data_IF_427584576962
#
_entry.id   IF_427584576962
#
_cell.length_a   1.000
_cell.length_b   1.000
_cell.length_c   1.000
_cell.angle_alpha   90.00
_cell.angle_beta   90.00
_cell.angle_gamma   90.00
#
_symmetry.space_group_name_H-M   'P 1'
#
loop_
_entity.id
_entity.type
_entity.pdbx_description
1 polymer ?
#
# COMPACT_ATOMS: atom_id res chain seq x y z
N UNK A 1 -54.03 54.82 17.09
CA UNK A 1 -52.96 53.92 15.94
C UNK A 1 -52.48 52.68 16.40
N UNK A 2 -53.67 51.88 16.19
CA UNK A 2 -53.61 50.43 16.24
C UNK A 2 -53.73 49.41 14.83
N UNK A 3 -52.68 50.00 13.68
CA UNK A 3 -52.87 49.37 12.44
C UNK A 3 -51.14 49.03 12.21
N UNK A 4 -50.68 48.64 12.80
CA UNK A 4 -49.40 47.98 12.58
C UNK A 4 -49.19 46.86 13.21
N UNK A 5 -49.75 46.11 14.39
CA UNK A 5 -49.63 44.81 14.91
C UNK A 5 -50.28 43.46 14.65
N UNK A 6 -51.30 43.92 13.30
CA UNK A 6 -51.89 42.37 12.48
C UNK A 6 -51.36 42.02 11.17
N UNK A 7 -50.07 42.90 10.82
CA UNK A 7 -49.30 42.71 9.32
C UNK A 7 -48.38 41.52 9.80
N UNK A 8 -47.56 41.70 10.87
CA UNK A 8 -46.60 40.10 11.42
C UNK A 8 -47.26 39.17 11.73
N UNK A 9 -48.88 38.52 11.68
CA UNK A 9 -49.13 37.86 12.44
C UNK A 9 -49.94 37.27 11.20
N UNK A 10 -49.86 37.89 9.93
CA UNK A 10 -50.16 37.08 8.86
C UNK A 10 -49.12 36.33 8.15
N UNK A 11 -47.45 36.32 8.29
CA UNK A 11 -46.57 36.35 7.66
C UNK A 11 -45.87 35.52 7.95
N UNK A 12 -46.44 34.41 9.67
CA UNK A 12 -46.29 33.39 9.59
C UNK A 12 -47.11 32.27 9.93
N UNK A 13 -48.44 32.30 9.27
CA UNK A 13 -49.21 31.12 9.37
C UNK A 13 -48.73 30.86 7.87
N UNK A 14 -48.09 31.33 7.00
CA UNK A 14 -47.89 30.98 5.40
C UNK A 14 -46.87 29.46 5.12
N UNK A 15 -46.55 29.19 6.19
CA UNK A 15 -45.04 28.97 6.55
C UNK A 15 -44.93 27.40 6.78
N UNK A 16 -45.82 26.91 7.74
CA UNK A 16 -46.35 26.18 8.40
C UNK A 16 -46.91 25.24 7.62
N UNK A 17 -47.24 25.22 6.75
CA UNK A 17 -48.40 23.87 6.12
C UNK A 17 -47.35 22.97 4.92
N UNK A 18 -45.85 22.15 5.18
CA UNK A 18 -44.76 22.21 3.34
C UNK A 18 -43.89 21.93 5.16
N UNK A 19 -44.10 21.12 5.79
CA UNK A 19 -43.18 20.27 6.74
C UNK A 19 -43.45 18.84 7.35
N UNK A 20 -44.25 18.62 6.06
CA UNK A 20 -45.42 17.30 6.65
C UNK A 20 -45.10 16.40 5.08
N UNK A 21 -43.93 15.78 5.31
CA UNK A 21 -43.16 14.25 4.23
C UNK A 21 -42.03 14.44 3.89
N UNK A 22 -40.97 14.68 4.57
CA UNK A 22 -39.41 14.06 4.29
C UNK A 22 -38.95 13.25 5.85
N UNK A 23 -39.87 13.13 6.58
CA UNK A 23 -39.34 12.06 8.10
C UNK A 23 -39.67 10.36 7.37
N UNK A 24 -39.85 10.22 6.64
CA UNK A 24 -40.66 8.85 6.29
C UNK A 24 -39.31 8.07 5.19
N UNK A 25 -38.37 8.43 4.66
CA UNK A 25 -37.16 7.88 4.78
C UNK A 25 -36.36 7.10 5.47
N UNK A 26 -37.08 6.01 6.26
CA UNK A 26 -36.33 5.12 6.67
C UNK A 26 -34.75 4.95 7.25
N UNK A 27 -35.22 5.06 8.67
CA UNK A 27 -33.68 4.48 9.51
C UNK A 27 -33.80 3.32 9.04
N UNK A 28 -32.90 2.82 7.51
CA UNK A 28 -32.40 1.37 7.26
C UNK A 28 -30.86 1.96 8.32
N UNK A 29 -31.11 0.97 8.93
CA UNK A 29 -30.01 0.18 9.72
C UNK A 29 -28.78 0.31 8.73
N UNK A 30 -27.69 1.04 9.23
CA UNK A 30 -26.76 1.15 7.97
C UNK A 30 -25.84 -0.05 7.89
N UNK A 31 -26.32 -1.02 8.65
CA UNK A 31 -25.68 -2.49 8.65
C UNK A 31 -26.44 -3.47 8.28
N UNK A 32 -27.78 -3.13 7.75
CA UNK A 32 -28.44 -4.16 6.80
C UNK A 32 -28.18 -4.12 5.26
N UNK A 33 -28.15 -5.57 4.76
CA UNK A 33 -27.86 -5.83 3.92
C UNK A 33 -29.11 -5.53 2.77
N UNK A 34 -29.75 -4.93 1.52
CA UNK A 34 -30.86 -4.30 1.10
C UNK A 34 -30.95 -5.71 0.03
N UNK A 35 -32.36 -6.13 0.08
CA UNK A 35 -32.26 -7.22 -0.63
C UNK A 35 -32.42 -6.89 -2.23
N UNK A 36 -32.64 -5.21 -2.43
CA UNK A 36 -32.60 -5.42 -4.16
C UNK A 36 -31.46 -5.16 -4.64
N UNK A 37 -30.75 -5.64 -6.03
CA UNK A 37 -29.47 -5.37 -6.20
C UNK A 37 -29.23 -3.98 -6.33
N UNK A 38 -30.17 -2.92 -6.62
CA UNK A 38 -29.95 -1.66 -6.49
C UNK A 38 -29.36 -0.95 -5.18
N UNK A 39 -29.96 -1.48 -4.69
CA UNK A 39 -29.81 -1.25 -3.36
C UNK A 39 -28.45 -1.61 -2.72
N UNK A 40 -28.11 -2.44 -3.12
CA UNK A 40 -26.52 -3.35 -3.19
C UNK A 40 -25.69 -2.13 -3.56
N UNK A 41 -25.89 -1.92 -4.59
CA UNK A 41 -24.74 -1.40 -5.45
C UNK A 41 -24.46 0.06 -5.13
N UNK A 42 -25.79 0.39 -4.16
CA UNK A 42 -25.58 2.03 -3.35
C UNK A 42 -25.13 1.71 -1.86
N UNK A 43 -25.10 0.54 -1.39
CA UNK A 43 -24.49 0.40 -0.02
C UNK A 43 -23.25 0.32 -0.70
N UNK A 44 -22.59 -0.38 -1.68
CA UNK A 44 -21.28 -1.02 -2.06
C UNK A 44 -20.69 0.54 -2.49
N UNK A 45 -21.44 1.49 -2.82
CA UNK A 45 -20.51 3.33 -3.63
C UNK A 45 -20.39 3.52 -1.72
N UNK A 46 -21.41 3.73 -0.91
CA UNK A 46 -21.45 4.33 0.26
C UNK A 46 -20.19 3.91 1.11
N UNK A 47 -20.34 2.39 1.52
CA UNK A 47 -18.84 1.22 1.98
C UNK A 47 -17.59 2.23 1.51
N UNK A 48 -17.84 2.23 0.81
CA UNK A 48 -16.33 2.63 -0.68
C UNK A 48 -15.76 3.70 -0.67
N UNK A 49 -16.90 4.95 -0.28
CA UNK A 49 -16.73 5.93 -0.27
C UNK A 49 -15.97 6.62 1.89
N UNK A 50 -16.65 5.73 2.67
CA UNK A 50 -16.37 5.48 3.80
C UNK A 50 -14.98 4.92 4.22
N UNK A 51 -14.62 3.85 3.47
CA UNK A 51 -13.40 3.39 3.28
C UNK A 51 -12.13 4.53 3.28
N UNK A 52 -12.95 4.92 1.65
CA UNK A 52 -11.56 5.80 1.17
C UNK A 52 -11.20 6.75 1.98
N UNK A 53 -12.45 7.48 2.63
CA UNK A 53 -11.85 8.68 3.56
C UNK A 53 -11.73 8.08 4.84
N UNK A 54 -11.57 7.29 5.43
CA UNK A 54 -10.93 6.31 6.49
C UNK A 54 -9.42 6.32 6.12
N UNK A 55 -8.76 5.92 5.20
CA UNK A 55 -7.93 5.85 4.45
C UNK A 55 -7.00 7.11 4.42
N UNK A 56 -7.38 7.95 4.10
CA UNK A 56 -6.74 9.14 3.77
C UNK A 56 -7.00 10.19 5.16
N UNK A 57 -7.53 9.63 6.14
CA UNK A 57 -7.59 10.55 7.45
C UNK A 57 -6.45 9.48 8.19
N UNK A 58 -6.57 8.65 8.10
CA UNK A 58 -5.31 7.46 8.77
C UNK A 58 -4.02 8.04 8.23
N UNK A 59 -3.35 8.15 7.05
CA UNK A 59 -2.63 9.29 6.73
C UNK A 59 -2.32 10.58 7.06
N UNK A 60 -3.10 11.07 7.32
CA UNK A 60 -2.86 12.18 8.12
C UNK A 60 -2.55 12.56 9.75
N UNK A 61 -3.00 11.67 9.75
CA UNK A 61 -2.95 11.07 11.36
C UNK A 61 -1.72 10.68 11.71
N UNK A 62 -1.34 9.80 10.92
CA UNK A 62 0.08 8.77 10.86
C UNK A 62 1.34 10.21 10.18
N UNK A 63 1.19 11.21 9.16
CA UNK A 63 1.97 12.32 9.04
C UNK A 63 1.88 13.19 10.25
N UNK A 64 0.94 13.20 11.11
CA UNK A 64 1.24 14.13 12.37
C UNK A 64 1.41 13.51 13.21
N UNK A 65 1.91 12.18 13.43
CA UNK A 65 2.05 11.14 15.07
C UNK A 65 3.63 11.59 14.10
N UNK A 66 4.01 11.74 12.91
CA UNK A 66 5.53 11.87 12.46
C UNK A 66 6.22 12.57 13.25
N UNK A 67 5.48 14.07 12.80
CA UNK A 67 5.66 15.36 12.85
C UNK A 67 6.10 15.56 14.64
N UNK A 68 5.29 14.80 15.55
CA UNK A 68 5.61 14.74 16.89
C UNK A 68 7.01 13.86 17.08
N UNK A 69 6.71 13.08 16.89
CA UNK A 69 8.32 12.27 17.00
C UNK A 69 9.19 12.52 16.33
N UNK A 70 9.05 12.96 15.05
CA UNK A 70 10.32 13.68 14.96
C UNK A 70 11.07 14.80 15.76
N UNK A 71 9.74 15.57 16.32
CA UNK A 71 10.04 16.43 17.46
C UNK A 71 10.87 16.44 18.96
N UNK A 72 10.45 15.06 19.27
CA UNK A 72 10.67 14.49 20.03
C UNK A 72 12.17 13.53 20.19
N UNK A 73 12.27 12.91 18.81
CA UNK A 73 13.50 12.60 18.25
C UNK A 73 15.34 13.36 18.29
N UNK A 74 14.74 14.64 17.99
CA UNK A 74 15.38 15.76 17.81
C UNK A 74 16.04 15.52 19.44
N UNK A 75 15.32 15.78 20.50
CA UNK A 75 15.75 15.61 22.32
C UNK A 75 16.34 14.33 22.41
N UNK A 76 16.41 13.48 21.89
CA UNK A 76 16.78 11.48 22.18
C UNK A 76 18.18 11.94 21.07
N UNK A 77 18.81 12.55 20.55
CA UNK A 77 19.26 11.56 19.26
C UNK A 77 20.18 10.22 19.62
N UNK A 78 20.94 10.36 20.19
CA UNK A 78 21.57 8.99 21.04
C UNK A 78 20.71 8.27 21.10
N UNK A 79 20.13 7.92 22.11
CA UNK A 79 19.51 7.01 22.32
C UNK A 79 18.00 7.12 22.24
N UNK A 80 17.60 7.66 20.90
CA UNK A 80 15.98 7.59 20.60
C UNK A 80 15.64 6.06 20.42
N UNK A 81 16.25 5.32 20.13
CA UNK A 81 15.53 3.86 19.91
C UNK A 81 15.41 2.81 21.20
N UNK A 82 16.54 3.33 22.24
CA UNK A 82 15.85 2.66 23.54
C UNK A 82 15.32 3.43 23.65
N UNK A 83 14.83 4.42 24.14
CA UNK A 83 13.47 5.54 24.61
C UNK A 83 12.19 5.05 23.49
N UNK A 84 12.32 5.09 22.58
CA UNK A 84 11.38 4.63 21.91
C UNK A 84 10.56 3.33 22.01
N UNK A 85 11.04 2.55 22.15
CA UNK A 85 11.14 1.20 22.70
C UNK A 85 10.84 1.05 24.10
N UNK A 86 10.72 1.79 25.41
CA UNK A 86 10.53 1.66 26.74
C UNK A 86 9.03 2.79 26.77
N UNK A 87 8.84 3.89 25.59
CA UNK A 87 7.96 4.97 26.45
C UNK A 87 6.76 4.70 25.20
N UNK A 88 6.96 4.10 24.20
CA UNK A 88 5.87 4.66 22.92
C UNK A 88 4.98 3.11 22.39
N UNK A 89 3.75 3.45 22.71
CA UNK A 89 2.97 2.24 22.48
C UNK A 89 2.94 1.10 21.33
N UNK A 90 3.69 1.75 20.54
CA UNK A 90 3.85 1.15 19.11
C UNK A 90 5.26 0.73 18.87
N UNK A 91 5.33 0.11 17.81
CA UNK A 91 6.81 -1.13 17.50
C UNK A 91 7.89 0.57 16.76
N UNK A 92 8.88 0.17 17.04
CA UNK A 92 10.04 1.31 16.56
C UNK A 92 10.22 1.12 14.87
N UNK A 93 10.18 0.08 14.60
CA UNK A 93 9.67 -0.21 12.90
C UNK A 93 8.08 1.06 12.22
N UNK A 94 7.09 1.23 13.44
CA UNK A 94 5.88 1.96 13.06
C UNK A 94 6.45 3.43 13.38
N UNK A 95 7.05 4.16 14.31
CA UNK A 95 7.40 4.90 15.04
C UNK A 95 8.62 5.71 13.57
N UNK A 96 9.61 4.51 13.21
CA UNK A 96 10.32 5.34 12.14
C UNK A 96 9.71 5.54 10.85
N UNK A 97 8.54 4.52 10.21
CA UNK A 97 7.52 4.87 9.20
C UNK A 97 7.47 6.17 8.90
N UNK A 98 6.71 6.48 10.41
CA UNK A 98 5.75 7.92 10.59
C UNK A 98 7.05 9.07 10.28
N UNK A 99 8.02 9.23 10.45
CA UNK A 99 8.62 9.94 10.36
C UNK A 99 9.62 10.05 9.39
N UNK A 100 9.36 9.10 8.66
CA UNK A 100 9.90 9.01 7.30
C UNK A 100 8.66 9.58 6.55
N UNK A 101 7.42 8.94 6.53
CA UNK A 101 6.12 9.52 5.60
C UNK A 101 6.38 11.25 6.18
N UNK A 102 6.34 11.77 7.45
CA UNK A 102 6.25 13.23 7.57
C UNK A 102 7.68 14.22 6.73
N UNK A 103 8.27 13.70 7.00
CA UNK A 103 10.01 13.74 6.51
C UNK A 103 9.72 14.25 5.30
N UNK A 104 8.59 13.18 4.17
CA UNK A 104 9.00 13.67 2.65
C UNK A 104 7.19 13.97 2.43
N UNK A 105 6.36 13.97 2.94
CA UNK A 105 5.25 14.11 2.92
C UNK A 105 4.39 14.89 1.60
N UNK A 106 5.67 15.72 1.24
CA UNK A 106 5.76 17.11 0.13
C UNK A 106 5.89 16.32 -1.01
N UNK A 107 6.90 14.99 -0.88
CA UNK A 107 6.92 14.49 -2.44
C UNK A 107 5.49 13.08 -2.68
N UNK A 108 4.92 13.28 -1.56
CA UNK A 108 3.55 11.95 -1.76
C UNK A 108 2.89 12.45 -2.64
N UNK A 109 2.42 11.53 -3.95
CA UNK A 109 0.94 12.61 -4.92
C UNK A 109 -0.02 12.05 -3.59
N UNK A 110 -1.50 12.71 -4.18
CA UNK A 110 -2.87 13.16 -3.89
C UNK A 110 -3.10 12.00 -4.23
N UNK A 111 -2.91 11.18 -5.12
CA UNK A 111 -3.80 9.90 -5.61
C UNK A 111 -3.29 8.60 -4.22
N UNK A 112 -2.49 8.83 -3.58
CA UNK A 112 -1.71 8.31 -2.22
C UNK A 112 -2.68 8.53 -1.01
N UNK A 113 -3.69 7.53 -0.49
CA UNK A 113 -4.58 7.54 0.76
C UNK A 113 -3.82 6.90 1.51
N UNK A 114 -3.23 5.48 1.63
CA UNK A 114 -2.62 4.69 2.93
C UNK A 114 -1.47 4.83 3.28
N UNK A 115 -1.20 4.37 4.21
CA UNK A 115 0.14 5.11 4.75
C UNK A 115 1.02 3.62 4.29
N UNK A 116 0.16 2.57 3.64
CA UNK A 116 1.74 1.64 3.51
C UNK A 116 2.05 1.89 2.25
N UNK A 117 0.88 2.64 1.35
CA UNK A 117 1.51 2.84 0.16
C UNK A 117 2.05 3.80 -0.16
N UNK A 118 2.28 4.68 1.16
CA UNK A 118 3.19 6.47 0.78
C UNK A 118 4.40 6.05 1.34
N UNK A 119 4.55 4.70 2.35
CA UNK A 119 6.06 4.25 2.81
C UNK A 119 6.61 3.71 1.70
N UNK A 120 5.43 3.09 0.77
CA UNK A 120 6.16 2.18 -0.01
C UNK A 120 6.89 3.00 -1.02
N UNK A 121 6.21 3.98 -1.51
CA UNK A 121 6.30 4.80 -2.79
C UNK A 121 7.43 5.52 -2.41
N UNK A 122 8.11 6.00 -1.20
CA UNK A 122 9.28 6.05 -0.46
C UNK A 122 10.25 5.32 -0.18
N UNK A 123 10.06 4.42 -0.13
CA UNK A 123 10.96 3.55 -0.40
C UNK A 123 11.28 2.98 -1.77
N UNK A 124 10.76 2.93 -2.39
CA UNK A 124 10.95 2.39 -4.20
C UNK A 124 11.43 3.22 -4.87
N UNK A 125 10.84 4.87 -4.66
CA UNK A 125 12.32 5.76 -5.33
C UNK A 125 13.58 5.78 -4.69
N UNK A 126 13.77 5.21 -3.86
CA UNK A 126 15.38 5.62 -3.53
C UNK A 126 16.74 4.39 -3.76
N UNK A 127 16.40 3.67 -5.14
CA UNK A 127 17.13 3.19 -6.00
C UNK A 127 17.35 2.81 -7.70
N UNK A 128 16.37 3.70 -8.04
CA UNK A 128 16.42 4.06 -9.32
C UNK A 128 16.51 5.48 -9.64
N UNK A 129 18.17 5.74 -9.79
CA UNK A 129 18.84 6.99 -11.07
C UNK A 129 18.06 5.97 -12.35
N UNK A 130 17.16 7.07 -13.27
CA UNK A 130 17.30 6.89 -14.09
C UNK A 130 18.65 6.51 -15.54
N UNK A 131 19.28 5.03 -14.97
CA UNK A 131 20.02 4.64 -16.15
C UNK A 131 18.98 4.39 -17.03
N UNK A 132 19.01 4.84 -18.07
CA UNK A 132 18.88 4.45 -19.76
C UNK A 132 19.61 2.67 -20.04
N UNK A 133 18.51 2.24 -19.40
CA UNK A 133 19.01 0.40 -19.73
C UNK A 133 19.22 0.36 -21.29
N UNK A 134 19.60 1.01 -22.14
CA UNK A 134 20.22 0.07 -23.22
C UNK A 134 20.09 -1.79 -22.84
N UNK A 135 19.60 -2.15 -23.56
CA UNK A 135 19.51 -3.64 -23.44
C UNK A 135 20.42 -4.06 -23.01
N UNK A 136 21.42 -4.22 -22.15
CA UNK A 136 22.07 -5.06 -21.97
C UNK A 136 21.42 -5.87 -20.96
N UNK A 137 21.94 -6.78 -21.32
CA UNK A 137 21.05 -8.48 -20.57
C UNK A 137 21.97 -8.30 -19.08
N UNK A 138 21.24 -8.71 -18.28
CA UNK A 138 21.26 -8.27 -17.02
C UNK A 138 22.26 -9.81 -16.80
N UNK A 139 23.24 -9.16 -16.15
CA UNK A 139 24.23 -10.23 -15.73
C UNK A 139 23.64 -11.29 -14.98
N UNK A 140 23.02 -12.61 -15.29
CA UNK A 140 22.58 -13.61 -14.79
C UNK A 140 23.08 -14.34 -13.19
N UNK A 141 21.68 -13.61 -12.81
CA UNK A 141 22.25 -13.90 -10.93
C UNK A 141 22.37 -15.50 -10.94
N UNK A 142 23.60 -15.98 -11.04
CA UNK A 142 24.41 -17.14 -10.79
C UNK A 142 22.88 -18.20 -9.89
N UNK A 143 22.47 -19.14 -10.61
CA UNK A 143 21.65 -20.07 -10.38
C UNK A 143 22.28 -20.97 -9.29
N UNK A 144 21.35 -20.86 -8.01
CA UNK A 144 21.89 -22.09 -6.65
C UNK A 144 22.20 -23.08 -7.04
N UNK A 145 24.03 -23.14 -7.42
CA UNK A 145 24.93 -23.96 -7.10
C UNK A 145 24.46 -25.20 -6.33
N UNK A 146 24.03 -26.79 -6.94
CA UNK A 146 24.25 -27.49 -5.93
C UNK A 146 25.19 -27.80 -4.75
N UNK A 147 24.66 -28.31 -3.55
CA UNK A 147 25.80 -28.35 -2.64
C UNK A 147 27.09 -29.50 -3.22
N UNK A 148 26.75 -30.24 -3.99
CA UNK A 148 28.11 -30.90 -4.57
C UNK A 148 28.61 -30.35 -5.44
N UNK A 149 28.60 -29.34 -6.26
CA UNK A 149 29.01 -28.40 -7.49
C UNK A 149 30.13 -27.17 -6.87
N UNK A 150 28.64 -26.82 -5.56
CA UNK A 150 30.30 -26.21 -4.36
C UNK A 150 31.26 -26.71 -3.44
N UNK A 151 30.99 -27.58 -2.94
CA UNK A 151 31.26 -28.61 -2.55
C UNK A 151 33.16 -29.23 -3.72
N UNK A 152 32.85 -29.52 -5.10
CA UNK A 152 33.72 -29.31 -5.78
C UNK A 152 34.85 -28.08 -6.52
N UNK A 153 33.90 -27.27 -6.66
CA UNK A 153 34.86 -25.85 -6.61
C UNK A 153 35.46 -25.26 -5.37
N UNK A 154 35.24 -25.97 -4.16
CA UNK A 154 35.57 -25.58 -2.70
C UNK A 154 37.29 -26.60 -2.83
N UNK A 155 36.90 -27.42 -3.09
CA UNK A 155 38.62 -28.57 -3.92
C UNK A 155 39.81 -27.97 -4.38
N UNK A 156 39.05 -27.27 -5.15
CA UNK A 156 40.02 -26.56 -6.15
C UNK A 156 41.11 -27.30 -6.74
N UNK A 157 41.18 -28.68 -6.71
CA UNK A 157 41.63 -29.94 -7.82
C UNK A 157 41.08 -30.06 -8.74
N UNK A 158 42.17 -30.11 -10.42
CA UNK A 158 41.98 -30.27 -11.86
C UNK A 158 41.06 -31.00 -11.76
N UNK A 159 40.98 -32.61 -11.26
CA UNK A 159 39.10 -32.86 -11.33
C UNK A 159 38.37 -32.39 -10.54
N UNK A 160 38.53 -31.89 -9.73
CA UNK A 160 36.82 -31.05 -8.67
C UNK A 160 36.59 -30.09 -9.96
N UNK A 161 37.03 -29.41 -10.78
CA UNK A 161 37.04 -28.85 -11.65
C UNK A 161 36.61 -28.98 -13.46
N UNK A 162 37.39 -30.35 -13.19
CA UNK A 162 36.56 -31.22 -14.30
C UNK A 162 34.69 -31.79 -14.27
N UNK A 163 34.94 -31.94 -12.92
CA UNK A 163 33.18 -32.61 -13.01
C UNK A 163 32.53 -31.86 -12.65
N UNK A 164 32.71 -30.56 -11.78
CA UNK A 164 32.27 -29.45 -12.19
C UNK A 164 32.14 -28.64 -13.44
N UNK A 165 32.78 -29.17 -13.83
CA UNK A 165 32.32 -28.51 -15.65
C UNK A 165 31.34 -29.15 -16.53
N UNK A 166 31.72 -30.87 -16.46
CA UNK A 166 30.47 -31.55 -16.67
C UNK A 166 29.12 -31.50 -16.23
N UNK A 167 28.87 -31.46 -15.22
CA UNK A 167 27.69 -30.63 -14.24
C UNK A 167 27.30 -29.76 -15.42
N UNK A 168 28.15 -28.74 -15.60
CA UNK A 168 27.66 -27.34 -15.80
C UNK A 168 27.11 -27.73 -17.25
N UNK A 169 27.45 -28.49 -18.14
CA UNK A 169 27.38 -28.74 -19.65
C UNK A 169 25.77 -29.45 -19.68
N UNK A 170 25.40 -30.55 -18.20
CA UNK A 170 25.15 -31.34 -18.21
C UNK A 170 23.78 -30.62 -17.65
N UNK A 171 23.59 -29.80 -17.04
CA UNK A 171 22.78 -28.79 -16.18
C UNK A 171 22.45 -27.59 -17.51
N UNK A 172 22.95 -27.20 -18.31
CA UNK A 172 22.43 -26.31 -19.61
C UNK A 172 21.90 -27.02 -20.46
N UNK A 173 22.13 -28.07 -21.06
CA UNK A 173 21.38 -29.07 -21.82
C UNK A 173 20.05 -29.38 -21.22
N UNK A 174 19.82 -29.78 -19.89
CA UNK A 174 18.43 -30.32 -19.19
C UNK A 174 17.88 -28.62 -19.02
N UNK A 175 18.04 -27.90 -19.01
CA UNK A 175 17.63 -26.35 -18.81
C UNK A 175 16.98 -26.00 -20.12
N UNK A 176 17.80 -25.67 -21.22
CA UNK A 176 17.42 -26.18 -22.76
C UNK A 176 16.04 -26.94 -23.09
N UNK A 177 15.84 -28.13 -22.52
CA UNK A 177 14.88 -29.03 -22.78
C UNK A 177 13.54 -28.75 -21.84
N UNK A 178 13.92 -28.02 -20.89
CA UNK A 178 12.70 -27.74 -20.14
C UNK A 178 12.02 -26.02 -20.32
N UNK A 179 12.82 -25.60 -21.35
CA UNK A 179 12.25 -23.87 -21.69
C UNK A 179 11.69 -24.67 -22.92
N UNK A 180 12.02 -26.11 -23.82
CA UNK A 180 11.54 -26.30 -24.94
C UNK A 180 10.14 -27.07 -24.59
N UNK A 181 9.86 -27.62 -23.57
CA UNK A 181 8.34 -27.74 -22.69
C UNK A 181 7.38 -26.64 -22.56
N UNK A 182 8.33 -26.42 -22.08
CA UNK A 182 7.20 -24.75 -21.16
C UNK A 182 6.51 -23.82 -22.60
N UNK A 183 7.36 -23.97 -23.50
CA UNK A 183 7.28 -23.06 -24.69
C UNK A 183 6.20 -24.02 -25.80
N UNK A 184 6.25 -25.72 -25.40
CA UNK A 184 5.07 -26.31 -25.98
C UNK A 184 3.94 -26.35 -25.44
N UNK A 185 3.98 -26.20 -23.77
CA UNK A 185 2.95 -25.86 -23.18
C UNK A 185 2.07 -24.43 -23.36
N UNK A 186 2.93 -23.57 -23.06
CA UNK A 186 2.46 -22.29 -23.45
C UNK A 186 1.93 -22.07 -24.45
N UNK A 187 1.97 -22.83 -25.84
CA UNK A 187 1.33 -23.14 -27.01
C UNK A 187 0.04 -23.96 -26.72
N UNK A 188 -0.13 -24.66 -25.88
CA UNK A 188 -1.62 -25.67 -26.18
C UNK A 188 -2.20 -25.06 -25.09
N UNK A 189 -2.24 -24.17 -24.13
CA UNK A 189 -3.39 -23.56 -23.57
C UNK A 189 -3.83 -22.40 -24.01
N UNK A 190 -3.54 -21.82 -25.07
CA UNK A 190 -3.71 -20.80 -25.88
C UNK A 190 -4.41 -21.08 -27.28
N UNK A 191 -4.98 -22.38 -27.10
CA UNK A 191 -6.00 -22.86 -28.35
C UNK A 191 -7.15 -23.14 -27.62
#
# INVERSE_FOLDING_TARGET
>A
MNGQLNKLKRQNKATSDKRENESGKDLFDKNAIPVSIEGKIELLRELHKEINSFALQSLHKAIKAGEILFSIRKGHRKNWEIWAKSQLPISLSTAKRYIRVYKNKDRIPESIDDMTQAYRFLTQSKDKKPVEKELNPEPIKEYPKPAMVKRLLKLNTPESRYEAQIWYDNEEVRLRELLEILRKEKLEIGK
#
